data_IF_735792239476
#
_entry.id   IF_735792239476
#
_cell.length_a   1.000
_cell.length_b   1.000
_cell.length_c   1.000
_cell.angle_alpha   90.00
_cell.angle_beta   90.00
_cell.angle_gamma   90.00
#
_symmetry.space_group_name_H-M   'P 1'
#
loop_
_entity.id
_entity.type
_entity.pdbx_description
1 polymer ?
#
# COMPACT_ATOMS: atom_id res chain seq x y z
N UNK A 1 -10.53 10.61 -23.84
CA UNK A 1 -12.22 11.17 -23.39
C UNK A 1 -12.89 9.69 -23.01
N UNK A 2 -13.13 10.07 -22.10
CA UNK A 2 -14.35 8.64 -21.27
C UNK A 2 -15.33 9.45 -20.68
N UNK A 3 -16.72 9.60 -21.71
CA UNK A 3 -17.98 9.77 -21.30
C UNK A 3 -18.53 8.57 -21.19
N UNK A 4 -19.83 8.73 -20.04
CA UNK A 4 -21.34 8.04 -19.74
C UNK A 4 -22.32 8.82 -20.65
N UNK A 5 -22.80 8.49 -21.96
CA UNK A 5 -24.49 9.09 -22.40
C UNK A 5 -25.41 8.79 -22.37
N UNK A 6 -26.64 9.26 -21.99
CA UNK A 6 -27.96 8.69 -22.06
C UNK A 6 -28.66 8.80 -23.01
N UNK A 7 -29.20 7.55 -23.90
CA UNK A 7 -29.40 7.38 -25.05
C UNK A 7 -30.87 7.94 -25.68
N UNK A 8 -31.37 9.53 -25.24
CA UNK A 8 -32.17 10.47 -25.64
C UNK A 8 -31.33 11.25 -26.20
N UNK A 9 -31.66 12.04 -27.61
CA UNK A 9 -31.33 12.76 -28.62
C UNK A 9 -30.78 14.06 -27.69
N UNK A 10 -30.46 14.66 -27.08
CA UNK A 10 -29.67 15.56 -25.88
C UNK A 10 -28.52 14.80 -25.29
N UNK A 11 -27.32 15.29 -25.94
CA UNK A 11 -26.10 15.38 -25.29
C UNK A 11 -25.72 15.32 -23.87
N UNK A 12 -26.74 14.87 -23.28
CA UNK A 12 -26.50 15.12 -21.25
C UNK A 12 -25.93 13.93 -21.01
N UNK A 13 -23.91 13.71 -21.21
CA UNK A 13 -23.72 13.29 -20.25
C UNK A 13 -23.82 12.95 -18.81
N UNK A 14 -24.04 11.78 -18.22
CA UNK A 14 -24.29 11.46 -16.79
C UNK A 14 -22.93 11.76 -16.24
N UNK A 15 -21.79 11.42 -16.78
CA UNK A 15 -20.24 12.00 -15.88
C UNK A 15 -19.53 11.84 -17.77
N UNK A 16 -18.48 12.83 -17.88
CA UNK A 16 -17.60 12.74 -18.20
C UNK A 16 -16.22 12.79 -17.32
N UNK A 17 -15.30 12.42 -17.77
CA UNK A 17 -13.89 12.51 -17.84
C UNK A 17 -12.84 12.76 -18.77
N UNK A 18 -11.79 13.75 -18.61
CA UNK A 18 -10.73 13.81 -19.53
C UNK A 18 -9.64 13.19 -19.35
N UNK A 19 -9.27 12.09 -19.40
CA UNK A 19 -7.84 11.10 -19.79
C UNK A 19 -6.61 12.22 -19.73
N UNK A 20 -5.68 12.34 -19.03
CA UNK A 20 -4.14 12.70 -19.14
C UNK A 20 -3.60 11.97 -18.95
N UNK A 21 -2.60 11.62 -19.79
CA UNK A 21 -1.27 10.11 -18.90
C UNK A 21 -0.90 11.43 -17.61
N UNK A 22 -0.85 12.61 -17.49
CA UNK A 22 -0.20 13.24 -16.42
C UNK A 22 -1.15 13.34 -15.08
N UNK A 23 -2.15 12.80 -15.03
CA UNK A 23 -2.66 12.38 -14.02
C UNK A 23 -2.03 11.05 -13.42
N UNK A 24 -1.77 10.56 -13.99
CA UNK A 24 -0.88 9.31 -12.65
C UNK A 24 0.21 9.93 -12.19
N UNK A 25 0.79 8.97 -11.15
CA UNK A 25 1.54 9.37 -9.83
C UNK A 25 2.84 9.77 -10.23
N UNK A 26 3.60 11.32 -10.31
CA UNK A 26 5.04 11.34 -10.90
C UNK A 26 6.22 10.64 -10.46
N UNK A 27 6.10 9.68 -9.67
CA UNK A 27 7.07 8.59 -9.04
C UNK A 27 6.50 7.32 -9.87
N UNK A 28 5.99 7.18 -10.58
CA UNK A 28 5.96 5.42 -10.88
C UNK A 28 7.40 5.68 -11.89
N UNK A 29 7.60 4.64 -12.02
CA UNK A 29 8.84 4.05 -13.25
C UNK A 29 8.44 4.43 -14.88
N UNK A 30 6.86 3.24 -14.27
CA UNK A 30 5.83 3.38 -15.33
C UNK A 30 4.45 3.20 -15.20
N UNK A 31 3.66 4.09 -16.19
CA UNK A 31 2.34 4.27 -15.91
C UNK A 31 1.49 3.37 -16.63
N UNK A 32 2.16 2.50 -17.65
CA UNK A 32 1.55 1.12 -18.53
C UNK A 32 1.13 0.42 -17.00
N UNK A 33 -0.13 -0.18 -17.91
CA UNK A 33 -0.86 -1.72 -16.72
C UNK A 33 -1.53 -0.57 -15.63
N UNK A 34 -1.20 0.55 -14.68
CA UNK A 34 -1.75 1.12 -13.96
C UNK A 34 -2.71 2.00 -14.17
N UNK A 35 -3.30 1.24 -13.58
CA UNK A 35 -5.33 1.94 -13.33
C UNK A 35 -5.15 3.44 -12.29
N UNK A 36 -5.87 4.18 -12.98
CA UNK A 36 -6.00 5.73 -12.42
C UNK A 36 -7.38 5.28 -11.81
N UNK A 37 -7.81 5.47 -10.47
CA UNK A 37 -8.41 5.05 -9.35
C UNK A 37 -9.41 6.83 -9.09
N UNK A 38 -10.41 6.89 -8.98
CA UNK A 38 -10.85 8.06 -8.31
C UNK A 38 -10.53 7.83 -6.55
N UNK A 39 -10.41 8.73 -6.22
CA UNK A 39 -10.43 9.17 -4.36
C UNK A 39 -11.45 9.37 -3.59
N UNK A 40 -12.33 10.33 -4.67
CA UNK A 40 -13.74 10.34 -3.68
C UNK A 40 -15.20 10.05 -5.07
N UNK A 41 -15.79 9.21 -4.54
CA UNK A 41 -16.87 9.48 -5.62
C UNK A 41 -18.03 10.41 -5.32
N UNK A 42 -17.96 11.54 -4.37
CA UNK A 42 -18.64 12.75 -4.57
C UNK A 42 -17.66 13.78 -4.71
N UNK A 43 -16.72 13.74 -5.07
CA UNK A 43 -16.08 14.84 -5.30
C UNK A 43 -16.25 15.27 -6.70
N UNK A 44 -15.69 16.40 -7.65
CA UNK A 44 -15.92 16.46 -9.28
C UNK A 44 -15.24 15.42 -9.65
N UNK A 45 -15.91 15.00 -10.88
CA UNK A 45 -15.20 14.05 -11.80
C UNK A 45 -13.86 14.67 -12.47
N UNK A 46 -14.45 15.73 -13.16
CA UNK A 46 -13.45 16.67 -13.66
C UNK A 46 -11.93 17.41 -12.52
N UNK A 47 -12.17 17.40 -11.21
CA UNK A 47 -10.68 17.58 -10.95
C UNK A 47 -9.66 16.26 -10.43
N UNK A 48 -8.68 17.13 -11.10
CA UNK A 48 -7.81 16.42 -11.61
C UNK A 48 -6.85 15.92 -9.75
N UNK A 49 -7.08 16.55 -9.08
CA UNK A 49 -6.63 16.00 -7.27
C UNK A 49 -7.92 14.80 -6.92
N UNK A 50 -8.98 14.54 -7.77
CA UNK A 50 -9.96 13.24 -7.49
C UNK A 50 -9.13 11.85 -7.94
N UNK A 51 -7.93 12.27 -8.62
CA UNK A 51 -7.46 10.70 -9.19
C UNK A 51 -6.10 10.96 -8.65
N UNK A 52 -5.82 9.15 -8.40
CA UNK A 52 -4.75 8.93 -8.60
C UNK A 52 -4.30 7.29 -9.10
N UNK A 53 -3.49 7.41 -9.38
CA UNK A 53 -2.85 5.74 -9.67
C UNK A 53 -2.94 4.56 -8.70
N UNK A 54 -3.66 3.70 -8.91
CA UNK A 54 -3.84 2.76 -8.13
C UNK A 54 -2.40 1.89 -7.76
N UNK A 55 -2.35 1.71 -5.92
CA UNK A 55 -1.22 1.68 -5.73
C UNK A 55 -0.40 0.27 -5.82
N UNK A 56 0.69 0.01 -5.89
CA UNK A 56 1.39 -1.08 -5.92
C UNK A 56 1.29 -2.35 -5.12
N UNK A 57 0.95 -1.92 -3.64
CA UNK A 57 0.44 -2.91 -2.71
C UNK A 57 -1.15 -3.68 -3.23
N UNK A 58 -1.82 -3.09 -3.81
CA UNK A 58 -2.96 -3.60 -4.52
C UNK A 58 -2.98 -3.84 -5.50
N UNK A 59 -2.14 -4.14 -6.43
CA UNK A 59 -1.53 -4.77 -7.68
C UNK A 59 -1.98 -4.04 -8.70
N UNK A 60 -1.79 -2.77 -8.80
CA UNK A 60 -1.66 -1.89 -9.82
C UNK A 60 -2.96 -1.51 -10.02
N UNK A 61 -4.16 -2.36 -9.60
CA UNK A 61 -5.77 -2.35 -9.77
C UNK A 61 -6.67 -2.93 -9.16
N UNK A 62 -7.96 -2.37 -9.14
CA UNK A 62 -8.56 -3.00 -7.94
C UNK A 62 -9.90 -3.23 -8.44
N UNK A 63 -9.99 -3.94 -9.33
CA UNK A 63 -11.57 -4.51 -10.41
C UNK A 63 -11.98 -5.15 -9.30
N UNK A 64 -13.39 -4.41 -9.29
CA UNK A 64 -14.62 -5.32 -8.38
C UNK A 64 -14.61 -4.86 -6.77
N UNK A 65 -13.65 -4.46 -6.50
CA UNK A 65 -12.93 -4.30 -4.89
C UNK A 65 -13.32 -2.46 -4.92
N UNK A 66 -12.89 -1.91 -3.76
CA UNK A 66 -13.08 -0.50 -3.23
C UNK A 66 -11.51 -0.06 -4.24
N UNK A 67 -11.26 1.30 -4.15
CA UNK A 67 -10.29 1.50 -5.03
C UNK A 67 -9.01 1.93 -4.00
N UNK A 68 -7.90 1.20 -3.88
CA UNK A 68 -6.66 1.56 -3.21
C UNK A 68 -6.41 2.97 -2.47
N UNK A 69 -6.57 3.99 -3.18
CA UNK A 69 -6.89 5.18 -2.65
C UNK A 69 -8.12 5.75 -2.38
N UNK A 70 -9.20 5.56 -1.95
CA UNK A 70 -10.50 5.69 -1.37
C UNK A 70 -9.94 6.06 -0.03
N UNK A 71 -10.33 7.84 0.38
CA UNK A 71 -10.07 8.27 1.95
C UNK A 71 -11.07 7.13 2.93
N UNK A 72 -10.49 7.04 4.12
CA UNK A 72 -11.07 6.24 4.97
C UNK A 72 -12.51 7.49 6.21
N UNK A 73 -12.78 6.59 6.14
CA UNK A 73 -13.81 7.42 6.69
C UNK A 73 -13.46 8.66 7.79
N UNK A 74 -12.22 7.89 8.46
CA UNK A 74 -11.92 8.55 9.76
C UNK A 74 -10.55 9.05 9.20
N UNK A 75 -10.20 10.51 9.71
CA UNK A 75 -8.73 10.86 9.28
C UNK A 75 -7.52 10.73 10.18
N UNK A 76 -7.12 9.76 9.99
CA UNK A 76 -5.86 9.44 11.18
C UNK A 76 -4.55 9.98 10.77
N UNK A 77 -3.66 10.22 11.64
CA UNK A 77 -2.24 10.72 11.68
C UNK A 77 -1.29 9.64 10.92
N UNK A 78 -2.23 8.51 10.67
CA UNK A 78 -1.34 7.12 9.95
C UNK A 78 -0.80 6.10 10.97
N UNK A 79 -1.34 4.64 10.67
CA UNK A 79 -0.81 3.44 11.71
C UNK A 79 -0.07 2.46 11.26
N UNK A 80 0.05 1.89 11.42
CA UNK A 80 1.15 0.98 10.79
C UNK A 80 1.35 0.05 11.94
N UNK A 81 0.56 -1.10 12.34
CA UNK A 81 0.58 -2.21 13.37
C UNK A 81 0.74 -3.56 12.86
N UNK A 82 1.39 -4.19 13.94
CA UNK A 82 1.32 -5.79 13.85
C UNK A 82 0.76 -5.97 14.23
N UNK A 83 -0.50 -6.94 13.68
CA UNK A 83 -1.05 -8.21 13.92
C UNK A 83 -0.70 -8.80 15.49
N UNK A 84 0.37 -9.85 14.81
CA UNK A 84 0.96 -9.86 16.37
C UNK A 84 2.32 -9.92 16.12
N UNK A 85 2.64 -10.30 17.23
CA UNK A 85 4.47 -9.38 17.56
C UNK A 85 5.22 -10.75 17.45
N UNK A 86 4.67 -11.97 17.78
CA UNK A 86 5.39 -13.30 16.91
C UNK A 86 4.45 -14.56 16.34
N UNK A 87 5.46 -14.66 14.96
CA UNK A 87 5.18 -15.79 14.33
C UNK A 87 6.05 -16.73 13.89
N UNK A 88 5.95 -17.93 13.28
CA UNK A 88 6.29 -19.13 13.16
C UNK A 88 6.04 -19.68 11.76
N UNK A 89 6.88 -19.22 11.09
CA UNK A 89 6.94 -19.56 9.51
C UNK A 89 7.33 -20.85 8.94
N UNK A 90 6.65 -22.17 9.72
CA UNK A 90 6.64 -23.39 10.00
C UNK A 90 5.69 -24.34 8.95
N UNK A 91 4.56 -23.30 7.89
CA UNK A 91 3.84 -23.68 7.14
C UNK A 91 2.42 -25.06 7.91
N UNK A 92 2.37 -24.36 8.92
CA UNK A 92 1.30 -25.15 10.01
C UNK A 92 -0.17 -24.73 9.63
N UNK A 93 -0.58 -23.40 8.88
CA UNK A 93 -1.44 -22.55 8.61
C UNK A 93 -1.95 -21.79 9.87
N UNK A 94 -0.95 -21.67 11.01
CA UNK A 94 -1.20 -20.62 11.80
C UNK A 94 0.18 -19.66 12.46
N UNK A 95 -0.27 -18.71 12.22
CA UNK A 95 0.79 -17.08 12.50
C UNK A 95 2.16 -17.61 11.67
N UNK A 96 2.41 -18.50 10.14
CA UNK A 96 2.94 -18.18 9.39
C UNK A 96 3.81 -17.08 8.97
N UNK A 97 3.02 -15.86 8.92
CA UNK A 97 3.41 -14.33 8.22
C UNK A 97 3.71 -13.38 9.46
N UNK A 98 4.35 -12.58 9.69
CA UNK A 98 4.64 -11.38 10.23
C UNK A 98 3.65 -10.81 9.32
N UNK A 99 2.04 -10.10 9.66
CA UNK A 99 1.19 -9.34 9.38
C UNK A 99 1.27 -8.24 9.68
N UNK A 100 1.57 -6.80 9.26
CA UNK A 100 1.43 -5.45 9.23
C UNK A 100 0.27 -4.96 8.83
N UNK A 101 -0.97 -4.46 9.60
CA UNK A 101 -1.48 -3.75 9.02
C UNK A 101 -1.08 -1.97 9.30
N UNK A 102 -1.96 -1.36 8.03
CA UNK A 102 -1.50 0.40 7.85
C UNK A 102 -2.47 0.97 7.30
N UNK A 103 -2.90 1.87 7.97
CA UNK A 103 -3.77 3.09 7.36
C UNK A 103 -3.23 4.27 7.35
N UNK A 104 -3.67 4.91 6.31
CA UNK A 104 -3.12 6.56 5.69
C UNK A 104 -3.64 7.24 5.80
N UNK A 105 -3.25 8.83 5.98
CA UNK A 105 -4.32 9.38 5.96
C UNK A 105 -4.71 9.91 5.03
N UNK A 106 -3.69 10.05 3.68
CA UNK A 106 -3.39 10.77 2.08
C UNK A 106 -3.16 9.12 1.01
N UNK A 107 -3.65 9.35 0.34
CA UNK A 107 -2.73 8.57 -1.17
C UNK A 107 -1.65 9.10 -1.12
N UNK A 108 -0.78 8.35 -1.86
CA UNK A 108 0.38 8.72 -2.61
C UNK A 108 1.54 8.78 -2.22
N UNK A 109 1.21 8.15 -0.63
CA UNK A 109 2.75 7.65 -0.22
C UNK A 109 3.60 6.61 -0.77
N UNK A 110 4.71 6.89 -0.87
CA UNK A 110 6.08 6.23 -1.53
C UNK A 110 6.57 5.24 -0.21
N UNK A 111 6.82 3.87 0.08
CA UNK A 111 7.39 3.33 1.18
C UNK A 111 8.30 2.39 1.14
N UNK A 112 9.67 2.33 1.76
CA UNK A 112 10.09 1.54 2.19
C UNK A 112 10.16 0.36 3.10
N UNK A 113 10.11 -0.41 3.57
CA UNK A 113 9.97 -1.25 4.56
C UNK A 113 11.01 -2.38 4.92
N UNK A 114 12.20 -2.09 5.77
CA UNK A 114 13.20 -3.04 5.65
C UNK A 114 13.00 -3.81 7.25
N UNK A 115 13.51 -5.16 7.13
CA UNK A 115 13.49 -5.81 8.33
C UNK A 115 14.98 -6.23 8.95
N UNK A 116 15.55 -5.84 10.12
CA UNK A 116 16.77 -5.92 10.71
C UNK A 116 16.49 -6.98 12.09
N UNK A 117 18.15 -7.70 11.76
CA UNK A 117 17.92 -8.44 13.18
C UNK A 117 18.53 -7.48 14.33
N UNK A 118 18.27 -8.31 15.67
CA UNK A 118 18.87 -7.34 16.47
C UNK A 118 20.31 -7.01 16.90
N UNK A 119 21.08 -7.38 16.45
CA UNK A 119 22.32 -6.70 15.75
C UNK A 119 22.22 -5.27 14.83
N UNK A 120 21.22 -5.08 14.22
CA UNK A 120 20.97 -4.40 13.32
C UNK A 120 21.72 -4.69 11.70
N UNK A 121 21.80 -5.80 11.80
CA UNK A 121 21.88 -6.02 9.72
C UNK A 121 20.75 -6.31 9.31
N UNK A 122 20.53 -5.88 8.22
CA UNK A 122 19.48 -5.98 6.97
C UNK A 122 19.39 -7.35 7.06
N UNK A 123 18.24 -7.65 7.14
CA UNK A 123 17.90 -9.26 6.78
C UNK A 123 16.73 -9.34 5.73
N UNK A 124 15.97 -8.27 5.43
CA UNK A 124 15.57 -8.20 4.08
C UNK A 124 14.42 -7.29 3.72
N UNK A 125 14.29 -7.06 2.39
CA UNK A 125 13.73 -5.35 2.36
C UNK A 125 12.26 -5.68 1.58
N UNK A 126 11.37 -5.84 2.54
CA UNK A 126 9.89 -6.70 1.89
C UNK A 126 9.00 -5.69 0.91
N UNK A 127 8.87 -4.38 1.27
CA UNK A 127 8.83 -3.07 0.29
C UNK A 127 10.17 -2.22 -0.08
N UNK A 128 10.59 -2.41 -1.30
CA UNK A 128 10.67 -1.03 -1.91
C UNK A 128 10.60 -0.35 -3.19
N UNK A 129 10.21 1.07 -2.18
CA UNK A 129 9.82 1.63 -3.10
C UNK A 129 8.47 2.02 -3.69
N UNK A 130 7.79 1.15 -2.87
CA UNK A 130 5.70 0.80 -2.95
C UNK A 130 4.86 2.20 -2.72
N UNK A 131 4.66 2.04 -4.01
CA UNK A 131 3.23 3.36 -3.69
C UNK A 131 2.22 2.52 -2.91
N UNK A 132 2.02 3.28 -1.92
CA UNK A 132 0.97 2.44 -0.82
C UNK A 132 -0.46 2.70 -1.07
N UNK A 133 -1.32 1.75 -1.16
CA UNK A 133 -3.03 2.09 -0.68
C UNK A 133 -3.16 3.05 0.24
N UNK A 134 -4.25 3.72 0.63
CA UNK A 134 -4.28 4.10 2.02
C UNK A 134 -5.14 3.31 3.42
N UNK A 135 -5.10 2.19 3.14
CA UNK A 135 -5.05 0.92 3.91
C UNK A 135 -4.65 0.03 3.36
N UNK A 136 -4.51 -1.13 4.15
CA UNK A 136 -3.49 -2.43 3.56
C UNK A 136 -2.64 -3.26 4.76
N UNK A 137 -2.66 -4.11 4.09
CA UNK A 137 -1.29 -4.90 4.43
C UNK A 137 0.03 -5.30 4.22
N UNK A 138 0.79 -5.43 4.69
CA UNK A 138 2.44 -5.77 4.39
C UNK A 138 2.93 -7.31 4.97
N UNK A 139 3.05 -8.05 4.43
CA UNK A 139 3.82 -9.39 4.96
C UNK A 139 4.89 -9.84 4.81
N UNK A 140 5.46 -10.17 6.06
CA UNK A 140 7.30 -10.82 5.51
C UNK A 140 6.86 -12.87 6.24
N UNK A 141 7.39 -13.11 5.36
CA UNK A 141 7.35 -14.88 5.71
C UNK A 141 8.31 -15.50 6.74
N UNK A 142 9.19 -14.54 7.11
CA UNK A 142 10.48 -14.62 8.11
C UNK A 142 11.55 -14.95 7.15
N UNK A 143 12.09 -15.05 5.55
CA UNK A 143 12.83 -15.19 5.30
C UNK A 143 13.46 -14.14 4.93
N UNK A 144 15.19 -14.28 4.85
CA UNK A 144 16.31 -13.18 4.00
C UNK A 144 15.63 -12.84 3.08
N UNK A 145 16.82 -11.44 2.47
CA UNK A 145 16.33 -11.32 0.63
C UNK A 145 17.28 -12.14 -0.44
N UNK A 146 17.77 -13.28 0.11
CA UNK A 146 18.36 -14.79 -0.24
C UNK A 146 17.71 -15.79 -0.51
N UNK A 147 16.28 -15.50 -0.12
CA UNK A 147 15.11 -16.61 0.20
C UNK A 147 15.17 -17.80 1.30
N UNK A 148 15.95 -17.76 1.86
CA UNK A 148 16.34 -18.51 3.32
C UNK A 148 16.02 -18.45 4.39
N UNK A 149 15.40 -19.63 5.17
CA UNK A 149 14.23 -18.99 6.09
C UNK A 149 15.84 -18.26 7.21
N UNK A 150 15.19 -16.78 8.28
CA UNK A 150 15.87 -16.36 9.32
C UNK A 150 15.99 -17.51 10.32
N UNK A 151 17.12 -17.05 11.29
CA UNK A 151 17.59 -17.38 12.46
C UNK A 151 15.94 -17.08 13.48
N UNK A 152 15.99 -18.35 14.29
CA UNK A 152 14.67 -18.06 15.57
C UNK A 152 15.16 -16.84 16.50
N UNK A 153 14.92 -15.53 16.25
CA UNK A 153 14.72 -14.80 17.07
C UNK A 153 13.91 -13.06 17.22
N UNK A 154 14.61 -12.21 17.48
CA UNK A 154 14.13 -10.60 17.28
C UNK A 154 14.40 -10.09 16.21
N UNK A 155 13.46 -9.35 15.48
CA UNK A 155 13.61 -8.59 14.89
C UNK A 155 13.26 -7.35 14.99
N UNK A 156 13.84 -6.31 13.95
CA UNK A 156 12.91 -4.87 14.10
C UNK A 156 12.20 -4.38 12.52
N UNK A 157 11.10 -3.99 12.41
CA UNK A 157 10.89 -3.68 11.20
C UNK A 157 10.86 -2.24 11.19
N UNK A 158 11.39 -1.46 10.48
CA UNK A 158 11.59 -0.48 10.08
C UNK A 158 10.99 0.31 8.44
N UNK A 159 10.06 1.34 8.91
CA UNK A 159 8.93 1.72 7.41
C UNK A 159 9.04 2.84 7.31
N UNK A 160 9.93 3.71 6.18
CA UNK A 160 10.08 5.07 5.85
C UNK A 160 9.17 5.15 4.63
N UNK A 161 8.28 5.94 4.70
CA UNK A 161 7.25 6.36 4.37
C UNK A 161 7.38 8.15 4.03
N UNK A 162 7.58 8.52 2.45
CA UNK A 162 7.67 9.79 2.28
C UNK A 162 6.21 9.98 0.81
N UNK A 163 5.88 11.12 1.19
CA UNK A 163 4.82 11.95 0.40
C UNK A 163 5.25 12.97 -0.95
N UNK A 164 5.01 13.07 -1.91
CA UNK A 164 5.82 14.23 -3.12
C UNK A 164 5.82 15.70 -2.44
N UNK A 165 4.53 16.15 -1.53
CA UNK A 165 4.45 17.09 -0.47
C UNK A 165 5.59 17.35 0.31
N UNK A 166 6.55 16.45 0.67
CA UNK A 166 7.44 16.26 1.72
C UNK A 166 7.26 15.80 2.94
N UNK A 167 6.34 15.59 3.34
CA UNK A 167 5.99 15.09 4.86
C UNK A 167 6.44 13.61 4.68
N UNK A 168 6.85 13.00 5.84
CA UNK A 168 7.98 11.37 6.20
C UNK A 168 7.05 11.44 7.24
N UNK A 169 6.86 9.78 7.44
CA UNK A 169 6.65 9.15 8.46
C UNK A 169 7.34 8.08 8.40
N UNK A 170 7.68 7.55 9.71
CA UNK A 170 8.43 6.49 10.09
C UNK A 170 8.00 5.89 11.40
N UNK A 171 8.08 4.89 10.70
CA UNK A 171 7.56 3.40 12.09
C UNK A 171 8.56 2.45 12.48
N UNK A 172 8.71 2.30 14.04
CA UNK A 172 9.67 0.81 14.43
C UNK A 172 8.48 0.07 14.93
N UNK A 173 8.68 -1.30 14.56
CA UNK A 173 8.06 -2.82 15.33
C UNK A 173 9.33 -3.33 15.99
N UNK A 174 8.80 -3.80 16.46
CA UNK A 174 9.36 -5.20 16.55
C UNK A 174 8.56 -6.29 16.98
N UNK A 175 9.48 -7.69 16.74
CA UNK A 175 8.72 -8.83 16.60
C UNK A 175 9.63 -10.16 16.78
N UNK A 176 9.33 -10.87 17.22
CA UNK A 176 9.64 -12.24 17.33
C UNK A 176 9.60 -13.64 16.27
N UNK A 177 10.51 -13.67 15.59
CA UNK A 177 9.96 -15.06 15.20
C UNK A 177 10.95 -16.29 15.75
N UNK A 178 9.74 -17.31 15.48
CA UNK A 178 9.80 -18.50 16.78
C UNK A 178 9.96 -19.96 16.02
N UNK A 179 9.99 -20.95 16.64
CA UNK A 179 10.04 -22.39 15.99
C UNK A 179 8.93 -22.77 16.36
N UNK A 180 8.24 -22.58 17.18
CA UNK A 180 6.83 -23.08 17.32
C UNK A 180 6.14 -22.07 18.61
N UNK A 181 5.16 -22.14 17.94
CA UNK A 181 3.75 -21.14 18.77
C UNK A 181 2.64 -22.76 19.04
N UNK A 182 2.64 -22.88 19.81
CA UNK A 182 1.29 -23.72 20.51
C UNK A 182 0.65 -22.79 21.42
#
# INVERSE_FOLDING_TARGET
>A
NVSLSHSSASTNYIDQFDYDEGLHFELLDDAEGVSLERISFTADTQSEDNWHSASTTAGLATPGIANSNSLPTEVTDGEFELVEKVFSPNSDGDNDFLIINYKLDKPGYVANVKVFDDEGFEIDQIVSNGLLATEGLITWNGTTSEGSISQIGLYIIIAELFHPDGEIKNFKKVCVLADFIK
#
